data_IF_622056471294
#
_entry.id   IF_622056471294
#
_cell.length_a   1.000
_cell.length_b   1.000
_cell.length_c   1.000
_cell.angle_alpha   90.00
_cell.angle_beta   90.00
_cell.angle_gamma   90.00
#
_symmetry.space_group_name_H-M   'P 1'
#
loop_
_entity.id
_entity.type
_entity.pdbx_description
1 polymer ?
#
# COMPACT_ATOMS: atom_id res chain seq x y z
N UNK A 1 -3.93 -18.34 9.91
CA UNK A 1 -2.85 -17.04 9.82
C UNK A 1 -3.33 -16.39 8.84
N UNK A 2 -3.18 -15.00 9.10
CA UNK A 2 -2.87 -13.66 8.70
C UNK A 2 -1.72 -13.19 8.28
N UNK A 3 -0.95 -12.81 7.39
CA UNK A 3 -0.29 -12.47 6.57
C UNK A 3 -0.12 -11.02 6.27
N UNK A 4 0.76 -9.87 7.31
CA UNK A 4 0.64 -8.66 7.51
C UNK A 4 1.75 -7.71 6.81
N UNK A 5 1.64 -6.89 5.76
CA UNK A 5 2.84 -6.30 5.27
C UNK A 5 2.89 -5.06 5.79
N UNK A 6 3.81 -4.75 6.63
CA UNK A 6 4.27 -3.17 6.73
C UNK A 6 5.49 -2.53 6.97
N UNK A 7 4.68 -1.52 5.61
CA UNK A 7 5.98 -1.33 4.58
C UNK A 7 6.32 0.83 4.76
N UNK A 8 7.63 1.37 5.22
CA UNK A 8 7.88 2.17 4.73
C UNK A 8 8.28 2.60 3.20
N UNK A 9 7.49 3.38 2.33
CA UNK A 9 7.74 3.36 1.02
C UNK A 9 9.11 4.39 0.73
N UNK A 10 8.97 5.77 2.12
CA UNK A 10 9.62 6.94 1.85
C UNK A 10 9.30 7.77 0.15
N UNK A 11 8.23 7.56 0.09
CA UNK A 11 7.10 8.18 -1.18
C UNK A 11 7.09 6.99 -2.37
N UNK A 12 5.99 7.05 -2.83
CA UNK A 12 5.13 6.13 -3.98
C UNK A 12 5.42 6.87 -5.10
N UNK A 13 6.60 7.75 -5.44
CA UNK A 13 6.66 8.91 -6.45
C UNK A 13 7.56 7.67 -7.82
N UNK A 14 8.52 6.80 -7.50
CA UNK A 14 8.60 5.89 -7.89
C UNK A 14 7.72 4.61 -8.83
N UNK A 15 7.52 4.28 -10.02
CA UNK A 15 6.54 3.17 -10.66
C UNK A 15 7.12 1.87 -9.94
N UNK A 16 8.06 1.77 -9.38
CA UNK A 16 8.66 0.67 -8.78
C UNK A 16 7.81 0.14 -7.57
N UNK A 17 7.79 1.18 -6.19
CA UNK A 17 6.72 0.93 -5.62
C UNK A 17 5.81 -0.02 -5.46
N UNK A 18 5.04 0.18 -6.89
CA UNK A 18 3.16 -0.49 -7.23
C UNK A 18 3.86 -2.19 -7.39
N UNK A 19 4.68 -2.02 -8.15
CA UNK A 19 5.41 -3.66 -8.74
C UNK A 19 5.89 -4.23 -7.82
N UNK A 20 6.65 -3.81 -7.02
CA UNK A 20 6.86 -3.93 -5.86
C UNK A 20 5.89 -5.15 -4.61
N UNK A 21 4.65 -4.07 -4.37
CA UNK A 21 3.76 -4.30 -3.82
C UNK A 21 3.08 -5.63 -4.71
N UNK A 22 2.70 -5.55 -5.64
CA UNK A 22 1.86 -6.83 -6.26
C UNK A 22 2.71 -8.05 -6.22
N UNK A 23 4.34 -7.82 -6.03
CA UNK A 23 4.23 -8.93 -6.11
C UNK A 23 4.61 -9.40 -4.67
N UNK A 24 5.23 -8.76 -3.85
CA UNK A 24 4.94 -9.38 -2.22
C UNK A 24 3.80 -9.74 -2.03
N UNK A 25 2.53 -9.25 -2.09
CA UNK A 25 1.28 -9.83 -2.21
C UNK A 25 0.95 -11.10 -2.46
N UNK A 26 1.57 -11.34 -4.10
CA UNK A 26 1.18 -12.79 -4.77
C UNK A 26 2.53 -13.67 -4.20
N UNK A 27 3.55 -13.40 -3.60
CA UNK A 27 4.65 -14.37 -3.57
C UNK A 27 4.46 -15.22 -1.92
N UNK A 28 4.04 -14.05 -0.70
CA UNK A 28 3.53 -14.12 0.57
C UNK A 28 2.03 -14.65 0.75
N UNK A 29 1.27 -14.40 -0.51
CA UNK A 29 -0.19 -14.37 0.37
C UNK A 29 -0.62 -13.41 1.33
N UNK A 30 -0.46 -12.37 1.40
CA UNK A 30 -0.58 -11.08 1.98
C UNK A 30 -1.94 -10.69 1.97
N UNK A 31 -2.79 -10.77 2.84
CA UNK A 31 -4.04 -10.43 3.33
C UNK A 31 -4.22 -8.57 3.61
N UNK A 32 -3.16 -7.97 4.46
CA UNK A 32 -3.22 -6.98 4.73
C UNK A 32 -2.03 -6.15 4.38
N UNK A 33 -1.97 -5.30 4.13
CA UNK A 33 -0.51 -3.99 3.63
C UNK A 33 -1.27 -2.93 4.42
N UNK A 34 -0.23 -1.94 5.42
CA UNK A 34 -0.14 -0.98 5.65
C UNK A 34 1.22 -0.13 4.91
N UNK A 35 0.82 1.14 4.42
CA UNK A 35 1.84 1.83 4.02
C UNK A 35 2.44 2.85 4.29
N UNK A 36 3.53 3.21 4.94
CA UNK A 36 3.85 4.25 5.68
C UNK A 36 4.84 5.55 4.57
N UNK A 37 4.53 6.50 4.85
CA UNK A 37 5.40 8.00 4.28
C UNK A 37 5.40 7.53 3.32
N UNK A 38 3.67 7.61 2.30
CA UNK A 38 3.28 7.59 1.13
C UNK A 38 4.02 8.88 0.57
N UNK A 39 4.36 9.95 0.66
CA UNK A 39 4.61 11.29 0.53
C UNK A 39 4.16 11.86 -0.69
N UNK A 40 2.33 11.46 -0.89
CA UNK A 40 1.42 11.80 -2.14
C UNK A 40 0.39 12.31 -1.37
N UNK A 41 -0.33 13.36 -1.67
CA UNK A 41 -1.23 13.68 -1.22
C UNK A 41 -2.71 12.41 -1.54
N UNK A 42 -3.55 13.17 -0.87
CA UNK A 42 -4.98 12.34 -0.56
C UNK A 42 -5.82 11.83 -2.22
N UNK A 43 -5.62 12.51 -2.78
CA UNK A 43 -5.86 12.25 -4.24
C UNK A 43 -5.39 10.78 -5.12
N UNK A 44 -4.16 11.48 -4.86
CA UNK A 44 -3.01 10.17 -5.42
C UNK A 44 -3.24 8.89 -5.24
N UNK A 45 -3.33 8.87 -3.49
CA UNK A 45 -3.87 7.67 -2.75
C UNK A 45 -4.67 6.76 -3.00
N UNK A 46 -5.92 7.80 -3.44
CA UNK A 46 -7.01 6.82 -4.18
C UNK A 46 -6.89 6.38 -4.99
N UNK A 47 -6.24 6.95 -6.08
CA UNK A 47 -5.32 6.69 -7.43
C UNK A 47 -4.90 5.02 -7.27
N UNK A 48 -3.94 5.55 -6.64
CA UNK A 48 -2.52 3.85 -6.19
C UNK A 48 -3.80 3.11 -5.25
N UNK A 49 -4.71 3.19 -4.73
CA UNK A 49 -5.29 2.35 -4.09
C UNK A 49 -5.95 1.78 -4.74
N UNK A 50 -6.70 2.02 -6.30
CA UNK A 50 -7.88 1.58 -6.94
C UNK A 50 -7.09 0.88 -7.67
N UNK A 51 -5.80 1.12 -8.40
CA UNK A 51 -5.03 0.33 -9.26
C UNK A 51 -4.53 -1.01 -8.67
N UNK A 52 -4.49 -0.95 -7.49
CA UNK A 52 -3.68 -1.85 -6.46
C UNK A 52 -5.11 -2.89 -6.18
N UNK A 53 -6.58 -2.53 -6.19
CA UNK A 53 -7.41 -3.39 -6.11
C UNK A 53 -7.90 -3.40 -4.42
N UNK A 54 -6.82 -2.55 -3.71
CA UNK A 54 -7.45 -2.47 -2.42
C UNK A 54 -7.92 -2.01 -1.56
N UNK A 55 -8.86 -2.41 -0.29
CA UNK A 55 -9.73 -1.45 0.08
C UNK A 55 -9.12 -0.52 1.22
N UNK A 56 -9.60 1.04 1.50
CA UNK A 56 -9.10 1.63 2.11
C UNK A 56 -9.81 1.12 3.55
N UNK A 57 -8.92 1.59 4.41
CA UNK A 57 -9.11 1.55 6.20
C UNK A 57 -8.60 3.01 6.39
N UNK A 58 -9.10 3.56 6.54
CA UNK A 58 -8.38 5.05 7.55
C UNK A 58 -8.71 4.61 9.21
N UNK A 59 -7.24 4.18 9.39
CA UNK A 59 -7.24 4.45 11.12
C UNK A 59 -6.64 5.70 11.40
N UNK A 60 -8.12 6.64 11.02
CA UNK A 60 -8.16 7.69 11.69
C UNK A 60 -7.69 7.92 13.96
N UNK A 61 -6.24 8.22 13.74
CA UNK A 61 -6.30 8.30 15.43
C UNK A 61 -7.18 10.05 15.44
N UNK A 62 -7.73 9.89 16.34
CA UNK A 62 -7.94 11.19 17.47
C UNK A 62 -7.13 12.42 17.95
#
# INVERSE_FOLDING_TARGET
MCNILIWNCKGVGNLTTKAQIKKLTAQHSIQLIGVMELLVDNSKTEIIMRDLHMEHVWANKE
#
